data_IF_572874577427
#
_entry.id   IF_572874577427
#
_cell.length_a   1.000
_cell.length_b   1.000
_cell.length_c   1.000
_cell.angle_alpha   90.00
_cell.angle_beta   90.00
_cell.angle_gamma   90.00
#
_symmetry.space_group_name_H-M   'P 1'
#
loop_
_entity.id
_entity.type
_entity.pdbx_description
1 polymer ?
#
# COMPACT_ATOMS: atom_id res chain seq x y z
N UNK A 1 22.41 13.95 17.66
CA UNK A 1 22.96 12.54 18.18
C UNK A 1 23.02 12.65 20.34
N UNK A 2 23.11 14.10 20.63
CA UNK A 2 23.16 14.18 22.03
C UNK A 2 22.01 13.52 22.78
N UNK A 3 20.54 13.44 22.47
CA UNK A 3 19.30 13.55 22.79
C UNK A 3 18.65 12.15 22.58
N UNK A 4 18.98 11.24 21.87
CA UNK A 4 18.93 9.61 21.43
C UNK A 4 19.36 9.09 22.75
N UNK A 5 20.89 9.19 23.16
CA UNK A 5 21.40 8.34 23.91
C UNK A 5 20.55 8.32 25.25
N UNK A 6 20.40 9.62 25.45
CA UNK A 6 19.67 9.87 26.99
C UNK A 6 18.40 9.05 26.92
N UNK A 7 17.70 9.05 25.75
CA UNK A 7 16.11 7.97 25.99
C UNK A 7 16.77 6.83 26.15
N UNK A 8 15.60 6.31 27.69
CA UNK A 8 15.54 4.74 27.91
C UNK A 8 14.96 3.80 26.69
N UNK A 9 14.01 3.17 27.15
CA UNK A 9 13.58 2.24 26.37
C UNK A 9 12.15 3.07 25.29
N UNK A 10 12.53 4.36 25.06
CA UNK A 10 11.68 5.02 24.14
C UNK A 10 11.94 5.38 22.50
N UNK A 11 11.48 4.65 21.92
CA UNK A 11 11.55 4.22 20.14
C UNK A 11 11.60 5.69 19.43
N UNK A 12 11.20 6.85 20.33
CA UNK A 12 10.69 7.59 19.08
C UNK A 12 11.95 8.85 18.42
N UNK A 13 12.77 8.88 19.49
CA UNK A 13 14.18 9.87 19.16
C UNK A 13 14.62 8.97 18.42
N UNK A 14 14.81 7.82 18.03
CA UNK A 14 15.69 6.62 17.40
C UNK A 14 14.61 6.71 16.12
N UNK A 15 13.24 6.49 15.68
CA UNK A 15 13.04 6.59 14.59
C UNK A 15 13.20 8.25 14.10
N UNK A 16 13.68 9.32 14.53
CA UNK A 16 14.14 10.43 14.41
C UNK A 16 15.24 10.65 13.76
N UNK A 17 16.05 10.02 14.49
CA UNK A 17 17.40 9.86 14.45
C UNK A 17 17.75 8.72 12.82
N UNK A 18 16.91 7.88 12.69
CA UNK A 18 16.64 7.43 11.48
C UNK A 18 16.74 7.99 10.48
N UNK A 19 15.17 8.68 10.46
CA UNK A 19 14.20 9.57 9.61
C UNK A 19 15.87 10.89 9.01
N UNK A 20 16.17 11.45 10.19
CA UNK A 20 16.99 12.38 9.94
C UNK A 20 18.72 12.00 9.36
N UNK A 21 19.03 10.49 9.37
CA UNK A 21 20.11 10.14 9.00
C UNK A 21 19.91 9.73 7.66
N UNK A 22 18.59 9.28 7.19
CA UNK A 22 18.68 9.07 6.15
C UNK A 22 18.33 10.34 4.88
N UNK A 23 17.06 11.15 5.07
CA UNK A 23 17.36 12.32 4.82
C UNK A 23 18.56 13.75 4.84
N UNK A 24 19.77 13.13 5.49
CA UNK A 24 21.00 13.69 5.05
C UNK A 24 21.99 12.64 4.18
N UNK A 25 21.75 11.34 3.88
CA UNK A 25 22.68 10.72 3.30
C UNK A 25 23.08 10.03 3.65
N UNK A 26 23.20 9.69 5.19
CA UNK A 26 24.09 9.14 6.04
C UNK A 26 24.56 7.45 4.78
N UNK A 27 26.28 7.66 5.02
CA UNK A 27 26.55 6.03 4.81
C UNK A 27 25.78 4.97 5.91
N UNK A 28 26.63 3.83 5.25
CA UNK A 28 26.08 2.74 5.84
C UNK A 28 26.35 2.11 7.24
N UNK A 29 27.59 2.42 7.48
CA UNK A 29 28.05 2.54 9.22
C UNK A 29 27.35 3.43 9.98
N UNK A 30 26.63 4.42 9.42
CA UNK A 30 26.49 5.75 10.64
C UNK A 30 24.64 4.91 10.85
N UNK A 31 24.43 4.59 9.51
CA UNK A 31 23.18 4.62 9.77
C UNK A 31 22.87 3.05 10.47
N UNK A 32 23.65 1.89 9.94
CA UNK A 32 23.95 1.11 10.99
C UNK A 32 23.86 0.92 12.52
N UNK A 33 25.11 2.17 13.01
CA UNK A 33 24.44 2.33 14.15
C UNK A 33 23.39 2.65 14.99
N UNK A 34 22.99 3.61 14.66
CA UNK A 34 21.56 4.00 14.39
C UNK A 34 20.67 3.13 14.87
N UNK A 35 20.63 2.06 13.76
CA UNK A 35 19.77 0.94 13.71
C UNK A 35 19.72 -0.11 14.70
N UNK A 36 20.95 -0.25 14.92
CA UNK A 36 21.26 -1.40 15.93
C UNK A 36 20.77 -1.03 17.47
N UNK A 37 21.30 0.59 17.71
CA UNK A 37 20.40 1.04 18.96
C UNK A 37 18.83 1.08 19.13
N UNK A 38 18.01 1.65 17.77
CA UNK A 38 17.05 1.26 17.94
C UNK A 38 16.53 -0.06 17.64
N UNK A 39 16.62 -1.43 17.55
CA UNK A 39 16.55 -2.50 17.85
C UNK A 39 16.47 -3.17 18.85
N UNK A 40 17.90 -2.59 19.82
CA UNK A 40 18.18 -2.96 20.62
C UNK A 40 16.88 -2.30 21.78
N UNK A 41 16.35 -1.03 21.49
CA UNK A 41 15.56 -0.95 23.12
C UNK A 41 14.00 -1.11 21.99
N UNK A 42 13.46 -0.96 20.63
CA UNK A 42 12.21 -1.61 20.99
C UNK A 42 12.30 -1.95 19.39
N UNK A 43 12.68 -3.62 19.35
CA UNK A 43 12.80 -4.60 18.45
C UNK A 43 11.39 -4.87 17.01
N UNK A 44 10.58 -4.58 17.58
CA UNK A 44 9.18 -3.93 16.44
C UNK A 44 8.65 -2.63 16.55
N UNK A 45 9.56 -2.19 16.95
CA UNK A 45 8.64 -0.46 16.46
C UNK A 45 8.49 -0.26 14.79
N UNK A 46 7.04 -0.57 14.19
CA UNK A 46 6.97 -0.39 13.14
C UNK A 46 7.51 0.88 11.91
N UNK A 47 7.80 2.15 12.92
CA UNK A 47 8.43 3.15 12.17
C UNK A 47 9.83 3.44 12.44
N UNK A 48 10.15 2.80 12.80
CA UNK A 48 12.26 2.47 12.59
C UNK A 48 12.08 1.41 11.62
N UNK A 49 11.34 0.38 11.11
CA UNK A 49 11.34 -0.75 10.11
C UNK A 49 10.93 0.36 9.18
N UNK A 50 10.02 0.65 8.96
CA UNK A 50 10.18 1.85 7.84
C UNK A 50 11.14 2.83 7.19
N UNK A 51 12.32 3.09 8.31
CA UNK A 51 13.08 4.02 8.15
C UNK A 51 14.24 3.55 7.74
N UNK A 52 14.68 2.21 7.83
CA UNK A 52 14.80 1.54 7.71
C UNK A 52 15.03 0.83 6.36
N UNK A 53 13.37 0.21 5.64
CA UNK A 53 12.91 -0.63 4.82
C UNK A 53 13.34 0.85 3.39
N UNK A 54 12.75 2.32 3.98
CA UNK A 54 13.35 2.77 2.97
C UNK A 54 14.14 3.61 2.62
N UNK A 55 15.55 3.68 3.61
CA UNK A 55 17.26 3.69 3.71
C UNK A 55 17.94 2.57 2.68
N UNK A 56 17.37 1.37 3.18
CA UNK A 56 17.77 -0.16 2.28
C UNK A 56 17.25 0.10 0.34
N UNK A 57 15.95 0.47 0.15
CA UNK A 57 15.53 1.13 -0.61
C UNK A 57 16.48 2.19 -1.86
N UNK A 58 16.58 2.87 -0.97
CA UNK A 58 17.98 4.40 -1.42
C UNK A 58 19.31 4.33 -1.82
N UNK A 59 19.64 3.40 -1.01
CA UNK A 59 20.87 2.41 -1.14
C UNK A 59 21.13 1.97 -2.06
N UNK A 60 20.28 1.11 -2.45
CA UNK A 60 20.73 0.08 -4.04
C UNK A 60 19.47 0.20 -4.78
N UNK A 61 19.53 0.85 -6.22
CA UNK A 61 17.93 0.44 -7.34
C UNK A 61 18.24 -0.71 -7.69
N UNK A 62 17.14 -1.18 -7.34
CA UNK A 62 16.98 -2.54 -7.76
C UNK A 62 16.75 -3.96 -6.55
N UNK A 63 17.03 -3.05 -5.74
CA UNK A 63 17.41 -4.22 -3.94
C UNK A 63 15.78 -4.53 -3.56
N UNK A 64 14.77 -4.48 -4.66
CA UNK A 64 13.46 -5.36 -4.28
C UNK A 64 13.84 -6.65 -3.30
N UNK A 65 14.63 -7.27 -3.87
CA UNK A 65 14.56 -8.87 -3.18
C UNK A 65 14.99 -8.36 -1.73
N UNK A 66 16.47 -7.88 -1.61
CA UNK A 66 16.48 -7.32 -0.13
C UNK A 66 15.78 -6.26 0.55
N UNK A 67 14.82 -5.78 -0.11
CA UNK A 67 13.91 -5.05 0.62
C UNK A 67 12.80 -6.18 1.36
N UNK A 68 12.35 -6.71 0.28
CA UNK A 68 11.59 -7.64 0.90
C UNK A 68 11.85 -8.84 1.86
N UNK A 69 12.82 -9.20 1.13
CA UNK A 69 14.10 -10.37 2.72
C UNK A 69 13.58 -9.49 4.16
N UNK A 70 14.35 -8.31 4.15
CA UNK A 70 14.23 -7.95 5.21
C UNK A 70 12.95 -7.43 5.85
N UNK A 71 12.15 -7.09 5.22
CA UNK A 71 10.95 -6.70 5.49
C UNK A 71 9.95 -8.26 5.89
N UNK A 72 10.28 -9.09 5.21
CA UNK A 72 9.65 -10.92 5.50
C UNK A 72 10.06 -11.18 7.07
N UNK A 73 11.31 -10.93 7.22
CA UNK A 73 12.26 -11.62 8.15
C UNK A 73 11.79 -10.48 9.83
N UNK A 74 11.75 -8.84 9.44
CA UNK A 74 11.40 -8.13 10.49
C UNK A 74 9.33 -8.90 10.71
N UNK A 75 8.63 -9.45 9.49
CA UNK A 75 7.47 -9.55 9.80
C UNK A 75 7.04 -11.33 10.88
N UNK A 76 8.35 -11.88 10.33
CA UNK A 76 8.24 -13.41 11.07
C UNK A 76 8.93 -13.12 12.37
N UNK A 77 9.82 -12.37 12.86
CA UNK A 77 10.63 -12.29 14.48
C UNK A 77 9.45 -11.12 15.26
N UNK A 78 8.29 -10.43 14.24
CA UNK A 78 7.19 -9.79 15.78
C UNK A 78 6.06 -10.51 16.37
N UNK A 79 5.96 -10.50 17.42
CA UNK A 79 4.49 -10.87 17.89
C UNK A 79 3.49 -10.57 16.59
N UNK A 80 2.04 -11.27 17.23
CA UNK A 80 0.59 -11.95 16.06
C UNK A 80 0.57 -10.09 15.82
N UNK A 81 0.47 -9.82 17.06
CA UNK A 81 -0.52 -7.84 16.92
C UNK A 81 0.28 -6.72 16.45
N UNK A 82 1.71 -7.19 16.64
CA UNK A 82 2.65 -5.80 15.76
C UNK A 82 2.58 -5.33 14.65
N UNK A 83 2.25 -4.35 14.40
CA UNK A 83 2.17 -3.73 13.25
C UNK A 83 3.41 -3.27 12.11
N UNK A 84 3.94 -4.12 12.96
CA UNK A 84 5.79 -4.42 11.91
C UNK A 84 5.27 -5.65 10.66
N UNK A 85 4.14 -6.54 11.24
CA UNK A 85 3.76 -8.01 10.10
C UNK A 85 3.57 -6.84 9.02
N UNK A 86 3.15 -5.66 9.29
CA UNK A 86 2.92 -4.94 7.83
C UNK A 86 3.62 -4.72 7.21
N UNK A 87 5.07 -4.97 7.37
CA UNK A 87 6.33 -4.38 6.67
C UNK A 87 6.31 -5.15 5.20
N UNK A 88 6.16 -6.68 5.24
CA UNK A 88 6.35 -6.74 3.50
C UNK A 88 5.18 -5.89 2.75
N UNK A 89 4.25 -5.27 2.85
CA UNK A 89 3.33 -4.93 2.36
C UNK A 89 3.85 -3.21 1.81
N UNK A 90 4.99 -2.78 2.93
CA UNK A 90 5.47 -1.33 2.30
C UNK A 90 6.23 -1.54 1.55
N UNK A 91 6.83 -2.89 1.64
CA UNK A 91 8.68 -3.45 0.63
C UNK A 91 7.70 -3.64 -0.93
N UNK A 92 6.48 -4.16 -1.06
CA UNK A 92 5.46 -4.41 -1.72
C UNK A 92 5.55 -3.07 -2.67
N UNK A 93 4.66 -2.02 -1.92
CA UNK A 93 4.59 -0.97 -2.05
C UNK A 93 5.78 -0.20 -2.76
N UNK A 94 6.93 -0.23 -2.39
CA UNK A 94 8.18 0.48 -2.87
C UNK A 94 8.68 -0.33 -4.13
N UNK A 95 8.14 -1.62 -4.06
CA UNK A 95 8.50 -2.31 -5.16
C UNK A 95 7.68 -1.63 -6.83
N UNK A 96 6.31 -1.67 -6.67
CA UNK A 96 5.19 -1.42 -7.45
C UNK A 96 5.50 -0.17 -7.80
N UNK A 97 6.05 0.92 -6.64
CA UNK A 97 5.96 2.45 -7.86
C UNK A 97 7.54 2.73 -8.51
N UNK A 98 8.55 2.05 -7.90
CA UNK A 98 9.87 2.44 -8.79
C UNK A 98 10.16 1.32 -10.21
N UNK A 99 9.25 0.50 -10.26
CA UNK A 99 8.70 -0.09 -11.37
C UNK A 99 7.97 1.00 -12.37
N UNK A 100 7.77 2.03 -12.24
CA UNK A 100 6.75 2.81 -12.89
C UNK A 100 7.83 3.99 -13.51
N UNK A 101 8.44 4.59 -12.81
CA UNK A 101 9.47 5.53 -12.65
C UNK A 101 10.63 4.87 -13.52
N UNK A 102 10.05 4.24 -14.15
CA UNK A 102 11.04 4.17 -15.59
C UNK A 102 12.77 3.40 -15.14
N UNK A 103 13.08 2.69 -13.80
CA UNK A 103 14.27 2.08 -13.81
C UNK A 103 14.95 1.13 -14.69
N UNK A 104 16.02 1.29 -15.51
CA UNK A 104 16.47 0.97 -16.86
C UNK A 104 16.46 -0.28 -16.84
N UNK A 105 15.47 -1.36 -15.50
CA UNK A 105 15.42 -2.84 -16.13
C UNK A 105 14.62 -2.90 -17.62
N UNK A 106 14.74 -2.01 -18.67
CA UNK A 106 14.51 -2.71 -20.06
C UNK A 106 14.42 -3.86 -20.84
N UNK A 107 14.83 -4.92 -19.55
CA UNK A 107 15.61 -6.40 -19.88
C UNK A 107 15.19 -7.24 -18.83
N UNK A 108 14.65 -6.82 -17.95
CA UNK A 108 13.92 -7.61 -16.70
C UNK A 108 12.92 -8.52 -16.94
N UNK A 109 12.94 -9.46 -17.39
CA UNK A 109 11.86 -10.32 -17.17
C UNK A 109 11.80 -9.81 -15.28
N UNK A 110 10.51 -10.17 -14.70
CA UNK A 110 10.27 -9.72 -13.17
C UNK A 110 11.05 -10.67 -12.35
N UNK A 111 11.84 -10.67 -11.14
CA UNK A 111 12.21 -12.11 -10.91
C UNK A 111 11.69 -12.75 -10.21
N UNK A 112 12.26 -14.21 -10.74
CA UNK A 112 11.45 -15.35 -10.60
C UNK A 112 11.09 -15.44 -9.24
N UNK A 113 9.25 -15.24 -9.02
CA UNK A 113 8.30 -15.51 -7.88
C UNK A 113 8.28 -14.45 -7.32
N UNK A 114 8.46 -13.05 -7.76
CA UNK A 114 8.41 -11.77 -7.01
C UNK A 114 6.81 -11.68 -6.95
N UNK A 115 5.92 -11.82 -8.22
CA UNK A 115 4.39 -11.59 -8.04
C UNK A 115 4.06 -12.55 -6.59
N UNK A 116 4.66 -13.80 -6.27
CA UNK A 116 3.93 -14.71 -5.38
C UNK A 116 4.03 -13.70 -3.76
N UNK A 117 5.28 -13.34 -3.95
CA UNK A 117 6.04 -12.57 -2.28
C UNK A 117 5.26 -11.15 -2.51
N UNK A 118 4.79 -10.72 -3.73
CA UNK A 118 3.88 -9.37 -3.50
C UNK A 118 2.67 -9.84 -2.79
N UNK A 119 2.25 -11.20 -3.47
CA UNK A 119 0.30 -11.53 -3.09
C UNK A 119 0.83 -12.04 -1.75
N UNK A 120 2.26 -12.69 -1.03
CA UNK A 120 1.63 -12.81 0.33
C UNK A 120 2.06 -11.97 0.98
N UNK A 121 2.92 -10.75 0.65
CA UNK A 121 2.63 -9.57 1.45
C UNK A 121 1.03 -8.98 1.49
N UNK A 122 0.27 -9.06 0.24
CA UNK A 122 -1.09 -8.29 0.34
C UNK A 122 -2.01 -9.37 1.44
N UNK A 123 -1.55 -10.74 1.44
CA UNK A 123 -2.64 -11.97 1.81
C UNK A 123 -2.33 -11.39 3.80
N UNK A 124 -0.84 -11.19 3.92
CA UNK A 124 -1.09 -10.74 5.27
C UNK A 124 -1.35 -9.12 5.83
N UNK A 125 -1.01 -8.60 5.11
CA UNK A 125 -1.61 -7.54 5.45
C UNK A 125 -3.32 -7.55 5.59
N UNK A 126 -4.02 -8.19 4.16
CA UNK A 126 -5.50 -8.79 4.97
C UNK A 126 -5.86 -9.56 6.13
N UNK A 127 -5.10 -10.15 6.25
CA UNK A 127 -5.05 -11.13 7.90
C UNK A 127 -5.35 -9.76 8.79
N UNK A 128 -4.05 -8.56 9.14
CA UNK A 128 -4.16 -7.98 9.77
C UNK A 128 -4.96 -7.24 9.68
N UNK A 129 -5.38 -6.58 8.23
CA UNK A 129 -6.77 -5.35 8.14
C UNK A 129 -8.06 -6.17 8.91
N UNK A 130 -7.99 -7.30 8.68
CA UNK A 130 -9.04 -8.08 9.42
C UNK A 130 -9.48 -8.42 10.72
N UNK A 131 -8.29 -8.06 11.61
CA UNK A 131 -8.48 -8.54 12.98
C UNK A 131 -8.56 -6.99 13.44
N UNK A 132 -8.94 -5.78 12.49
CA UNK A 132 -9.52 -4.60 13.01
C UNK A 132 -10.59 -4.24 12.72
N UNK A 133 -11.48 -3.23 13.63
CA UNK A 133 -13.23 -3.16 13.20
C UNK A 133 -13.00 -2.57 11.83
N UNK A 134 -14.00 -2.51 11.53
CA UNK A 134 -14.33 -1.95 10.06
C UNK A 134 -14.25 -0.29 11.14
N UNK A 135 -14.21 0.29 9.49
CA UNK A 135 -13.89 1.84 10.04
C UNK A 135 -13.31 2.51 11.61
N UNK A 136 -12.05 1.55 11.52
CA UNK A 136 -11.37 2.03 12.60
C UNK A 136 -9.85 3.24 12.20
N UNK A 137 -9.98 4.22 12.61
CA UNK A 137 -9.21 4.99 12.29
C UNK A 137 -7.90 4.69 12.22
N UNK A 138 -7.18 3.71 13.46
CA UNK A 138 -5.69 3.16 13.41
C UNK A 138 -5.26 2.00 12.45
N UNK A 139 -6.39 1.33 11.73
CA UNK A 139 -5.95 0.68 10.41
C UNK A 139 -5.90 1.17 9.32
N UNK A 140 -6.26 2.98 8.97
CA UNK A 140 -6.55 3.50 7.85
C UNK A 140 -5.31 3.34 7.14
N UNK A 141 -4.66 4.18 7.78
CA UNK A 141 -2.86 4.10 6.57
C UNK A 141 -3.18 2.28 6.25
N UNK A 142 -2.95 1.38 6.73
CA UNK A 142 -2.62 -0.02 6.51
C UNK A 142 -3.79 0.15 5.14
N UNK A 143 -5.17 -0.14 5.32
CA UNK A 143 -6.10 -0.33 4.38
C UNK A 143 -5.96 0.84 3.10
N UNK A 144 -5.63 1.61 3.21
CA UNK A 144 -5.21 2.63 2.09
C UNK A 144 -4.18 2.17 1.30
N UNK A 145 -2.91 1.56 1.49
CA UNK A 145 -2.40 1.19 1.38
C UNK A 145 -2.31 -0.27 0.79
N UNK A 146 -3.14 -0.93 1.36
CA UNK A 146 -3.76 -2.54 0.55
C UNK A 146 -4.79 -1.64 -0.41
N UNK A 147 -5.13 -0.96 -0.34
CA UNK A 147 -5.62 -0.81 -1.62
C UNK A 147 -5.03 -0.43 -2.96
N UNK A 148 -3.66 0.17 -2.49
CA UNK A 148 -2.86 0.80 -3.85
C UNK A 148 -2.54 -0.26 -3.87
N UNK A 149 -1.89 -0.80 -3.17
CA UNK A 149 -1.17 -2.47 -3.93
C UNK A 149 -1.82 -3.57 -4.38
N UNK A 150 -3.17 -3.47 -4.06
CA UNK A 150 -4.61 -4.86 -4.11
C UNK A 150 -4.27 -4.37 -6.04
N UNK A 151 -4.81 -3.25 -6.22
CA UNK A 151 -4.86 -2.62 -7.65
C UNK A 151 -4.14 -2.82 -8.39
N UNK A 152 -2.83 -2.40 -8.08
CA UNK A 152 -1.23 -2.75 -8.56
C UNK A 152 -1.27 -3.95 -8.82
N UNK A 153 -1.52 -4.76 -8.18
CA UNK A 153 -1.63 -6.56 -8.60
C UNK A 153 -2.71 -6.89 -9.08
N UNK A 154 -4.06 -6.36 -9.48
CA UNK A 154 -5.14 -6.55 -10.22
C UNK A 154 -6.30 -7.14 -9.46
N UNK A 155 -6.03 -7.47 -7.91
CA UNK A 155 -6.87 -8.20 -7.35
C UNK A 155 -7.36 -7.40 -6.97
N UNK A 156 -8.83 -6.92 -8.04
CA UNK A 156 -9.74 -5.84 -7.51
C UNK A 156 -11.09 -5.89 -6.47
N UNK A 157 -11.31 -7.52 -6.12
CA UNK A 157 -12.47 -7.70 -5.37
C UNK A 157 -11.61 -7.42 -3.64
N UNK A 158 -10.47 -7.81 -3.91
CA UNK A 158 -9.91 -7.47 -2.68
C UNK A 158 -9.70 -6.39 -1.88
N UNK A 159 -9.81 -5.13 -2.66
CA UNK A 159 -9.73 -3.98 -3.34
C UNK A 159 -10.72 -3.18 -2.66
N UNK A 160 -11.66 -3.38 -3.27
CA UNK A 160 -13.12 -3.21 -2.89
C UNK A 160 -13.52 -3.53 -1.59
N UNK A 161 -13.28 -4.86 -0.94
CA UNK A 161 -13.46 -5.42 0.32
C UNK A 161 -12.18 -4.28 1.05
N UNK A 162 -11.58 -3.82 0.82
CA UNK A 162 -10.71 -3.34 1.75
C UNK A 162 -11.45 -1.19 1.92
N UNK A 163 -11.45 -1.24 0.83
CA UNK A 163 -12.16 0.05 0.95
C UNK A 163 -13.79 0.20 1.47
N UNK A 164 -14.43 -0.79 1.50
CA UNK A 164 -15.33 -1.03 2.29
C UNK A 164 -15.05 -1.01 3.64
N UNK A 165 -14.22 -1.52 4.40
CA UNK A 165 -13.68 -2.44 5.68
C UNK A 165 -12.83 -0.74 5.94
N UNK A 166 -12.26 0.08 4.90
CA UNK A 166 -12.12 1.87 5.27
C UNK A 166 -12.91 2.73 5.93
N UNK A 167 -14.27 2.66 5.14
CA UNK A 167 -14.99 3.37 5.38
C UNK A 167 -15.14 5.16 5.12
N UNK A 168 -15.29 5.96 6.39
CA UNK A 168 -14.67 7.18 5.30
C UNK A 168 -13.60 7.51 5.73
N UNK A 169 -12.20 6.99 5.84
CA UNK A 169 -10.89 7.22 6.46
C UNK A 169 -9.90 7.71 5.17
N UNK A 170 -9.37 8.22 4.78
CA UNK A 170 -8.10 8.61 4.08
C UNK A 170 -6.98 9.07 4.61
N UNK A 171 -6.02 8.67 4.35
CA UNK A 171 -4.24 8.78 4.49
C UNK A 171 -4.26 9.92 3.61
N UNK A 172 -2.74 10.52 3.91
CA UNK A 172 -2.13 11.42 2.66
C UNK A 172 -1.53 10.13 2.32
N UNK A 173 -0.47 9.41 2.69
CA UNK A 173 0.24 8.09 1.90
C UNK A 173 -0.94 7.35 2.35
N UNK A 174 -0.86 6.22 0.76
CA UNK A 174 0.24 6.48 -0.19
C UNK A 174 -0.56 7.14 -1.22
N UNK A 175 -0.49 7.38 -1.61
CA UNK A 175 -1.86 8.46 -2.33
C UNK A 175 -0.86 10.02 -2.63
N UNK A 176 -0.27 10.56 -1.50
CA UNK A 176 0.50 11.58 -2.31
C UNK A 176 1.96 11.13 -3.06
N UNK A 177 2.05 10.00 -3.15
CA UNK A 177 3.45 8.90 -3.91
C UNK A 177 2.62 9.80 -5.49
N UNK A 178 0.98 10.00 -5.70
CA UNK A 178 0.67 9.52 -7.34
C UNK A 178 0.73 11.39 -7.58
N UNK A 179 0.39 12.17 -6.74
CA UNK A 179 -0.38 13.30 -6.80
C UNK A 179 -0.63 13.94 -5.33
N UNK A 180 -0.24 15.66 -5.80
CA UNK A 180 -0.95 16.66 -4.84
C UNK A 180 -2.06 16.35 -3.95
N UNK A 181 -2.91 16.01 -5.00
CA UNK A 181 -3.93 16.14 -4.06
C UNK A 181 -4.78 14.54 -3.47
N UNK A 182 -3.80 13.96 -2.56
CA UNK A 182 -4.37 12.37 -2.10
C UNK A 182 -5.77 12.36 -2.03
N UNK A 183 -6.75 13.07 -1.48
CA UNK A 183 -8.01 12.76 -1.30
C UNK A 183 -8.71 13.03 -2.30
N UNK A 184 -8.44 14.22 -3.93
CA UNK A 184 -9.22 13.42 -4.81
C UNK A 184 -8.98 12.48 -5.65
N UNK A 185 -7.74 11.61 -5.43
CA UNK A 185 -7.15 10.53 -5.93
C UNK A 185 -7.45 9.54 -5.33
N UNK A 186 -7.92 9.17 -3.70
CA UNK A 186 -8.66 8.36 -3.13
C UNK A 186 -9.77 8.40 -3.37
N UNK A 187 -10.53 9.53 -3.76
CA UNK A 187 -12.30 9.40 -4.12
C UNK A 187 -11.98 9.01 -5.58
N UNK A 188 -11.22 9.31 -6.20
CA UNK A 188 -11.69 8.65 -7.87
C UNK A 188 -11.47 6.99 -7.73
N UNK A 189 -10.25 6.48 -6.99
CA UNK A 189 -10.81 5.07 -7.00
C UNK A 189 -11.24 4.16 -6.47
N UNK A 190 -11.87 5.06 -5.15
CA UNK A 190 -13.04 4.25 -4.40
C UNK A 190 -13.97 4.82 -5.89
N UNK A 191 -14.43 5.60 -6.23
CA UNK A 191 -15.51 5.87 -7.54
C UNK A 191 -15.41 4.45 -8.29
N UNK A 192 -14.33 4.54 -9.09
CA UNK A 192 -13.61 3.34 -9.95
C UNK A 192 -14.09 2.17 -9.45
N UNK A 193 -13.69 1.50 -7.84
CA UNK A 193 -13.68 0.27 -8.06
C UNK A 193 -15.20 -0.43 -7.53
N UNK A 194 -16.00 1.13 -7.10
CA UNK A 194 -17.78 0.85 -7.30
C UNK A 194 -18.21 0.69 -8.20
N UNK A 195 -18.10 1.16 -9.27
CA UNK A 195 -18.33 1.27 -10.95
C UNK A 195 -18.52 -0.24 -11.37
N UNK A 196 -17.37 -0.59 -10.95
CA UNK A 196 -16.42 -1.93 -11.47
C UNK A 196 -17.08 -3.03 -10.91
N UNK A 197 -17.54 -2.83 -9.37
CA UNK A 197 -18.35 -3.84 -8.87
C UNK A 197 -20.04 -3.67 -8.54
N UNK A 198 -20.59 -2.54 -9.33
CA UNK A 198 -21.83 -2.60 -10.20
C UNK A 198 -22.26 -4.01 -11.37
N UNK A 199 -23.41 -3.96 -10.50
CA UNK A 199 -23.93 -5.53 -12.32
C UNK A 199 -23.80 -4.63 -13.27
N UNK A 200 -23.70 -4.93 -14.13
CA UNK A 200 -23.82 -4.26 -15.79
C UNK A 200 -25.15 -3.97 -15.76
N UNK A 201 -25.44 -2.65 -16.11
CA UNK A 201 -27.12 -1.73 -16.18
C UNK A 201 -27.79 -3.05 -16.84
N UNK A 202 -28.67 -3.48 -16.16
CA UNK A 202 -30.02 -4.16 -16.93
C UNK A 202 -30.78 -3.49 -18.28
N UNK A 203 -30.25 -3.58 -19.15
CA UNK A 203 -30.48 -2.75 -20.22
C UNK A 203 -31.54 -2.25 -20.58
N UNK A 204 -31.39 -0.73 -20.88
CA UNK A 204 -32.87 0.04 -20.94
C UNK A 204 -33.57 -0.71 -21.54
N UNK A 205 -34.42 -1.15 -21.86
CA UNK A 205 -35.58 -1.98 -22.37
C UNK A 205 -36.26 -1.18 -23.12
N UNK A 206 -35.91 -0.56 -24.09
CA UNK A 206 -37.06 0.12 -24.87
C UNK A 206 -38.37 -0.50 -24.98
N UNK A 207 -39.44 0.28 -25.19
CA UNK A 207 -40.61 -0.23 -25.34
C UNK A 207 -40.77 -0.32 -26.72
N UNK A 208 -41.16 -1.63 -27.70
CA UNK A 208 -41.18 -1.79 -28.41
C UNK A 208 -42.69 -0.97 -28.80
N UNK A 209 -42.74 0.15 -29.48
CA UNK A 209 -43.00 1.01 -30.42
C UNK A 209 -44.10 0.28 -31.05
N UNK A 210 -45.29 -0.19 -30.55
CA UNK A 210 -46.14 -0.94 -31.80
C UNK A 210 -47.15 0.47 -32.39
N UNK A 211 -46.64 1.55 -33.46
CA UNK A 211 -47.33 2.19 -33.77
C UNK A 211 -48.49 1.21 -34.72
N UNK A 212 -49.22 1.17 -35.05
CA UNK A 212 -50.91 0.92 -35.44
C UNK A 212 -50.88 1.41 -36.92
N UNK A 213 -51.10 0.05 -37.79
CA UNK A 213 -51.21 0.40 -39.20
C UNK A 213 -51.87 1.74 -39.87
N UNK A 214 -51.63 2.29 -40.69
CA UNK A 214 -52.68 3.08 -41.43
C UNK A 214 -53.90 2.58 -42.30
N UNK A 215 -54.64 2.81 -41.46
CA UNK A 215 -56.28 2.47 -42.48
C UNK A 215 -56.03 3.47 -43.96
N UNK A 216 -56.17 3.19 -45.08
CA UNK A 216 -56.39 3.70 -46.35
C UNK A 216 -57.89 4.01 -46.34
N UNK A 217 -57.75 5.33 -47.21
CA UNK A 217 -59.01 5.69 -47.12
C UNK A 217 -59.42 5.80 -48.33
N UNK A 218 -61.03 4.44 -48.53
CA UNK A 218 -61.95 4.24 -49.89
C UNK A 218 -62.82 5.07 -49.95
N UNK A 219 -62.95 5.29 -51.62
CA UNK A 219 -63.71 6.21 -52.34
C UNK A 219 -64.35 7.27 -51.91
N UNK A 220 -64.18 8.16 -53.51
CA UNK A 220 -65.22 8.34 -54.32
C UNK A 220 -64.14 9.11 -55.25
#
# INVERSE_FOLDING_TARGET
TAAAEAAGPDPVPWRTALDAARGAGAGHAEFERLWEQAVRRSPHHYGCHVAALEYLAAASPGAHRECLDFAETAAQDAPEDALVRALPLRAAFTCLTTADDGGDDADGVPPQGLRARLDAAADRAIALSAAHPAADPWAAELRNLLVYVLLRLGRHADAAEQLRLTGPYVTSFPWDRETDDPLGRFLGVRAEVRAAAAPPAAGSGHPRSGRGGRVRPGDH
#
